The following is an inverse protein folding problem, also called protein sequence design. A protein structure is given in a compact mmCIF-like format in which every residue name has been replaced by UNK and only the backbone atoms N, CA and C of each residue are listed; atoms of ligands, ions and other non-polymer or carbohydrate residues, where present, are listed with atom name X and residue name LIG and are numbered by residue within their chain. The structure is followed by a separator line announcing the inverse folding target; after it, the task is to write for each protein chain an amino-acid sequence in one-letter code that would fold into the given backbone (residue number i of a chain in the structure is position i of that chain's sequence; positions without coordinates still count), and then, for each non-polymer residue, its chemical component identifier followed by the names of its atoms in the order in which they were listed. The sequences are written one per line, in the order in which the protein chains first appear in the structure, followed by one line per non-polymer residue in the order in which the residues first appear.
data_IF_680163743221
#
_entry.id   IF_680163743221
#
_cell.length_a   1.000
_cell.length_b   1.000
_cell.length_c   1.000
_cell.angle_alpha   90.00
_cell.angle_beta   90.00
_cell.angle_gamma   90.00
#
_symmetry.space_group_name_H-M   'P 1'
#
loop_
_entity.id
_entity.type
_entity.pdbx_description
1 polymer ?
#
# COMPACT_ATOMS: atom_id res chain seq x y z
N UNK A 1 14.31 -7.58 -9.01
CA UNK A 1 13.74 -8.78 -8.18
C UNK A 1 13.53 -9.95 -9.62
N UNK A 2 13.54 -10.83 -9.14
CA UNK A 2 13.56 -12.39 -9.15
C UNK A 2 11.84 -13.03 -8.80
N UNK A 3 11.56 -13.54 -9.78
CA UNK A 3 10.19 -13.81 -9.53
C UNK A 3 10.41 -15.30 -9.93
N UNK A 4 9.84 -16.70 -8.73
CA UNK A 4 10.14 -17.69 -8.58
C UNK A 4 9.01 -18.37 -8.50
N UNK A 5 8.18 -19.07 -9.38
CA UNK A 5 6.81 -19.93 -9.24
C UNK A 5 7.13 -21.21 -9.30
N UNK A 6 7.23 -21.97 -8.28
CA UNK A 6 7.66 -23.63 -7.92
C UNK A 6 6.01 -23.94 -7.03
N UNK A 7 5.75 -25.72 -7.68
CA UNK A 7 5.25 -26.59 -7.15
C UNK A 7 4.98 -26.95 -6.45
N UNK A 8 6.11 -26.94 -5.55
CA UNK A 8 6.31 -27.45 -4.22
C UNK A 8 7.07 -26.73 -2.98
N UNK A 9 7.35 -26.64 -1.55
CA UNK A 9 7.77 -25.86 -0.55
C UNK A 9 9.80 -26.44 -0.96
N UNK A 10 10.25 -27.26 -1.70
CA UNK A 10 11.50 -27.77 -2.07
C UNK A 10 12.60 -26.83 -2.19
N UNK A 11 11.75 -25.89 -3.33
CA UNK A 11 12.36 -24.80 -4.14
C UNK A 11 12.55 -23.54 -2.75
N UNK A 12 11.84 -23.55 -1.97
CA UNK A 12 11.75 -22.53 -0.98
C UNK A 12 12.66 -23.11 0.15
N UNK A 13 13.17 -24.18 -0.20
CA UNK A 13 14.40 -24.30 1.37
C UNK A 13 15.42 -24.01 0.78
N UNK A 14 15.83 -24.56 -1.15
CA UNK A 14 16.96 -24.17 -1.53
C UNK A 14 16.98 -22.69 -1.75
N UNK A 15 15.95 -22.29 -2.20
CA UNK A 15 16.22 -20.48 -2.11
C UNK A 15 16.48 -20.18 -0.46
N UNK A 16 16.30 -20.06 -0.24
CA UNK A 16 16.60 -19.94 1.70
C UNK A 16 18.20 -19.97 1.34
N UNK A 17 18.63 -21.22 1.65
CA UNK A 17 19.95 -21.16 1.41
C UNK A 17 21.38 -20.32 0.46
N UNK A 18 20.31 -20.28 -0.51
CA UNK A 18 21.31 -19.25 -1.31
C UNK A 18 21.03 -17.47 -0.70
N UNK A 19 20.06 -17.31 -0.24
CA UNK A 19 20.12 -16.00 0.58
C UNK A 19 21.49 -16.24 2.03
N UNK A 20 21.21 -17.21 2.59
CA UNK A 20 22.13 -17.44 3.66
C UNK A 20 23.65 -17.09 3.26
N UNK A 21 24.12 -15.96 3.71
CA UNK A 21 25.70 -15.57 3.77
C UNK A 21 26.02 -14.82 2.46
N UNK A 22 24.79 -14.36 1.89
CA UNK A 22 24.77 -13.68 0.79
C UNK A 22 24.18 -12.12 1.08
N UNK A 23 25.42 -11.31 1.50
CA UNK A 23 24.80 -9.58 1.85
C UNK A 23 23.82 -8.88 0.88
N UNK A 24 23.01 -8.09 1.26
CA UNK A 24 22.35 -7.42 0.37
C UNK A 24 20.94 -8.40 -0.58
N UNK A 25 21.16 -9.50 0.11
CA UNK A 25 20.16 -10.43 -1.27
C UNK A 25 19.27 -11.05 0.21
N UNK A 26 17.71 -11.05 -0.56
CA UNK A 26 16.71 -10.78 0.60
C UNK A 26 15.60 -11.88 -0.18
N UNK A 27 14.65 -12.30 0.13
CA UNK A 27 13.79 -13.59 -0.08
C UNK A 27 12.41 -13.16 0.32
N UNK A 28 11.10 -12.82 -0.56
CA UNK A 28 9.96 -12.82 0.47
C UNK A 28 8.99 -14.19 -0.48
N UNK A 29 8.25 -15.01 0.54
CA UNK A 29 7.50 -16.16 0.34
C UNK A 29 6.45 -16.10 0.26
N UNK A 30 5.47 -16.56 -0.75
CA UNK A 30 4.26 -16.30 -0.16
C UNK A 30 3.34 -17.83 0.26
N UNK A 31 2.30 -17.79 1.06
CA UNK A 31 1.54 -19.26 1.27
C UNK A 31 1.11 -19.90 0.16
N UNK A 32 0.73 -21.29 -0.22
CA UNK A 32 0.81 -22.17 -0.77
C UNK A 32 -0.41 -21.69 -1.63
N UNK A 33 -0.27 -21.48 -3.26
CA UNK A 33 -1.42 -20.83 -3.67
C UNK A 33 -2.08 -21.59 -4.41
N UNK A 34 -3.06 -21.81 -5.18
CA UNK A 34 -3.29 -22.38 -6.60
C UNK A 34 -2.69 -21.30 -7.81
N UNK A 35 -2.23 -22.31 -9.20
CA UNK A 35 -1.76 -21.33 -9.83
C UNK A 35 -2.90 -20.29 -10.46
N UNK A 36 -3.82 -20.27 -10.50
CA UNK A 36 -4.98 -19.11 -10.96
C UNK A 36 -4.82 -17.89 -10.10
N UNK A 37 -4.55 -18.12 -8.38
CA UNK A 37 -4.18 -17.01 -7.46
C UNK A 37 -2.08 -16.50 -7.63
N UNK A 38 -2.01 -16.76 -8.68
CA UNK A 38 -0.85 -16.31 -8.89
C UNK A 38 -0.39 -14.81 -8.82
N UNK A 39 -1.50 -13.80 -9.33
CA UNK A 39 -1.26 -12.55 -8.22
C UNK A 39 -1.71 -12.07 -7.01
N UNK A 40 -2.52 -12.94 -6.20
CA UNK A 40 -2.49 -13.26 -4.74
C UNK A 40 -1.25 -13.29 -3.90
N UNK A 41 -0.52 -14.52 -4.97
CA UNK A 41 0.70 -15.11 -4.19
C UNK A 41 2.20 -13.78 -4.66
N UNK A 42 1.85 -13.19 -5.88
CA UNK A 42 3.41 -12.19 -6.23
C UNK A 42 2.73 -10.87 -4.75
N UNK A 43 1.81 -10.62 -4.46
CA UNK A 43 1.47 -9.29 -3.90
C UNK A 43 1.74 -10.11 -2.28
N UNK A 44 1.37 -11.28 -1.48
CA UNK A 44 2.27 -11.98 -0.26
C UNK A 44 3.17 -12.33 -0.43
N UNK A 45 4.30 -12.56 -1.24
CA UNK A 45 5.91 -12.75 -1.42
C UNK A 45 6.43 -11.34 -1.43
N UNK A 46 5.93 -10.45 -2.13
CA UNK A 46 6.12 -8.43 -2.02
C UNK A 46 6.23 -8.16 -0.55
N UNK A 47 4.87 -8.30 -0.07
CA UNK A 47 4.93 -8.25 1.42
C UNK A 47 6.03 -9.12 2.25
N UNK A 48 6.29 -10.32 2.18
CA UNK A 48 6.60 -11.28 2.38
C UNK A 48 8.24 -10.45 2.85
N UNK A 49 8.45 -10.16 1.59
CA UNK A 49 10.37 -9.81 1.00
C UNK A 49 10.56 -8.35 1.80
N UNK A 50 9.48 -7.20 1.77
CA UNK A 50 9.61 -6.04 2.52
C UNK A 50 10.30 -6.39 4.21
N UNK A 51 9.66 -7.80 4.83
CA UNK A 51 9.67 -8.10 6.42
C UNK A 51 10.92 -8.81 5.98
N UNK A 52 11.15 -9.26 5.18
CA UNK A 52 12.80 -10.36 4.90
C UNK A 52 13.63 -9.00 4.82
N UNK A 53 13.80 -8.09 4.42
CA UNK A 53 14.67 -6.65 4.77
C UNK A 53 15.47 -6.19 6.39
N UNK A 54 14.29 -6.90 7.15
CA UNK A 54 14.07 -6.34 8.23
C UNK A 54 14.63 -7.57 9.09
N UNK A 55 14.61 -8.95 8.74
CA UNK A 55 14.96 -10.29 9.44
C UNK A 55 16.42 -10.47 9.03
N UNK A 56 17.04 -10.88 10.69
CA UNK A 56 18.54 -11.66 10.51
C UNK A 56 18.77 -12.82 9.52
N UNK A 57 18.24 -13.28 9.15
CA UNK A 57 17.70 -14.36 8.39
C UNK A 57 17.74 -13.95 6.48
N UNK A 58 17.57 -12.50 6.25
CA UNK A 58 17.14 -12.36 5.34
C UNK A 58 16.11 -12.51 4.50
N UNK A 59 14.99 -13.44 5.10
CA UNK A 59 13.58 -14.47 4.65
C UNK A 59 12.39 -13.90 5.47
N UNK A 60 11.71 -14.25 4.71
CA UNK A 60 10.41 -14.34 5.03
C UNK A 60 9.39 -15.41 4.40
N UNK A 61 8.47 -16.48 5.10
CA UNK A 61 7.19 -16.68 4.57
C UNK A 61 6.22 -15.76 4.67
N UNK A 62 5.24 -15.23 3.85
CA UNK A 62 3.80 -14.61 4.38
C UNK A 62 3.27 -15.66 5.25
N UNK A 63 3.41 -14.94 6.95
CA UNK A 63 2.51 -15.11 7.78
C UNK A 63 1.47 -14.02 7.51
N UNK A 64 -0.24 -14.52 7.79
CA UNK A 64 -1.16 -13.41 7.50
C UNK A 64 -0.31 -12.27 8.65
N UNK A 65 -0.11 -11.21 7.36
CA UNK A 65 -0.04 -10.12 8.31
C UNK A 65 -1.99 -9.55 8.15
N UNK A 66 -2.02 -9.01 9.10
CA UNK A 66 -3.24 -8.55 9.20
C UNK A 66 -3.55 -6.74 8.72
N UNK A 67 -4.19 -7.23 7.49
CA UNK A 67 -4.05 -6.39 6.54
C UNK A 67 -5.16 -5.34 6.80
N UNK A 68 -5.33 -4.44 6.94
CA UNK A 68 -5.93 -3.00 6.97
C UNK A 68 -7.59 -3.41 6.42
N UNK A 69 -7.55 -3.84 5.06
CA UNK A 69 -9.14 -3.44 4.58
C UNK A 69 -9.65 -4.93 5.27
N UNK A 70 -8.38 -6.12 5.39
CA UNK A 70 -9.88 -7.39 6.29
C UNK A 70 -10.01 -6.86 7.85
N UNK A 71 -10.22 -5.85 8.16
CA UNK A 71 -10.48 -5.21 9.21
C UNK A 71 -11.75 -4.55 9.40
N UNK A 72 -11.95 -4.15 8.14
CA UNK A 72 -12.50 -2.84 7.85
C UNK A 72 -14.48 -4.08 7.39
N UNK A 73 -15.30 -3.10 7.83
CA UNK A 73 -16.84 -3.56 7.55
C UNK A 73 -16.23 -3.93 5.66
N UNK A 74 -16.74 -5.16 5.08
CA UNK A 74 -16.65 -5.56 3.92
C UNK A 74 -17.83 -4.86 3.41
N UNK A 75 -19.10 -4.79 3.80
CA UNK A 75 -20.03 -3.98 3.04
C UNK A 75 -19.91 -2.79 2.89
N UNK A 76 -19.39 -2.01 4.08
CA UNK A 76 -18.96 -0.30 3.90
C UNK A 76 -17.55 -0.30 3.02
N UNK A 77 -16.78 -1.11 3.02
CA UNK A 77 -15.81 -1.16 2.02
C UNK A 77 -16.34 -1.13 0.97
N UNK A 78 -17.19 -2.19 0.43
CA UNK A 78 -17.58 -2.46 -0.63
C UNK A 78 -18.48 -0.75 -1.99
N UNK A 79 -19.14 -0.97 -0.66
CA UNK A 79 -19.88 0.77 -0.59
C UNK A 79 -19.55 1.80 -0.75
N UNK A 80 -18.06 2.09 -0.50
CA UNK A 80 -17.46 3.32 -0.30
C UNK A 80 -16.35 3.52 -1.59
N UNK A 81 -15.96 2.27 -1.87
CA UNK A 81 -15.23 1.78 -2.84
C UNK A 81 -16.07 1.89 -4.10
N UNK A 82 -16.95 1.62 -4.59
CA UNK A 82 -18.23 1.68 -5.62
C UNK A 82 -18.38 3.01 -5.96
N UNK A 83 -18.79 3.95 -4.49
CA UNK A 83 -19.17 5.34 -4.60
C UNK A 83 -17.48 5.86 -5.17
N UNK A 84 -16.48 6.02 -4.54
CA UNK A 84 -15.50 6.45 -5.22
C UNK A 84 -14.81 6.35 -6.36
N UNK A 85 -15.32 4.88 -7.14
CA UNK A 85 -14.64 4.75 -8.42
C UNK A 85 -15.89 5.02 -9.50
N UNK A 86 -17.45 5.26 -8.90
CA UNK A 86 -17.83 5.80 -9.75
C UNK A 86 -17.84 6.76 -11.18
N UNK A 87 -16.98 7.71 -11.11
CA UNK A 87 -16.48 8.37 -12.48
C UNK A 87 -16.13 7.68 -13.24
N UNK A 88 -15.35 6.76 -13.01
CA UNK A 88 -14.74 6.15 -14.07
C UNK A 88 -15.76 5.88 -14.97
N UNK A 89 -16.77 5.02 -14.35
CA UNK A 89 -18.18 4.47 -14.84
C UNK A 89 -18.37 4.67 -16.18
N UNK A 90 -18.48 5.86 -16.48
CA UNK A 90 -18.31 6.66 -18.07
C UNK A 90 -17.28 6.18 -19.14
N UNK A 91 -16.80 5.32 -18.68
CA UNK A 91 -15.58 5.10 -19.52
C UNK A 91 -15.82 3.34 -20.41
N UNK A 92 -15.82 3.30 -21.56
CA UNK A 92 -15.44 2.42 -22.21
C UNK A 92 -14.88 1.22 -21.14
N UNK A 93 -15.61 -0.19 -21.18
CA UNK A 93 -14.86 -1.51 -20.56
C UNK A 93 -13.53 -1.30 -20.57
N UNK A 94 -13.20 -1.22 -21.87
CA UNK A 94 -11.44 -2.11 -21.97
C UNK A 94 -10.41 -0.90 -21.22
N UNK A 95 -10.88 0.70 -21.89
CA UNK A 95 -10.27 1.69 -20.97
C UNK A 95 -10.44 1.69 -19.57
N UNK A 96 -11.70 1.39 -18.87
CA UNK A 96 -11.66 1.41 -17.77
C UNK A 96 -10.90 0.15 -17.34
N UNK A 97 -10.78 -1.39 -17.15
CA UNK A 97 -9.72 -2.41 -16.82
C UNK A 97 -8.32 -1.81 -16.93
N UNK A 98 -8.22 -1.02 -18.30
CA UNK A 98 -6.90 -0.60 -18.47
C UNK A 98 -5.98 0.13 -17.64
N UNK A 99 -7.21 1.33 -17.46
CA UNK A 99 -6.85 2.49 -16.18
C UNK A 99 -7.07 1.97 -14.85
N UNK A 100 -7.60 1.15 -14.64
CA UNK A 100 -7.92 0.51 -13.14
C UNK A 100 -6.25 -0.05 -13.31
N UNK A 101 -6.07 -1.11 -13.70
CA UNK A 101 -4.72 -1.94 -13.82
C UNK A 101 -3.41 -0.92 -13.97
N UNK A 102 -3.54 -0.28 -14.74
CA UNK A 102 -2.15 0.62 -15.02
C UNK A 102 -2.14 1.69 -13.55
N UNK A 103 -3.02 1.95 -13.25
CA UNK A 103 -2.86 2.92 -11.49
C UNK A 103 -3.02 2.08 -10.52
N UNK A 104 -3.16 0.45 -10.32
CA UNK A 104 -3.05 0.28 -9.11
C UNK A 104 -1.46 -0.40 -9.30
N UNK A 105 -1.19 -0.44 -10.61
CA UNK A 105 0.58 -0.62 -10.37
C UNK A 105 1.24 0.52 -10.65
N UNK A 106 1.02 1.26 -10.69
CA UNK A 106 1.15 2.47 -10.92
C UNK A 106 1.53 3.37 -9.22
N UNK A 107 0.48 3.27 -8.59
CA UNK A 107 0.29 3.27 -6.65
C UNK A 107 1.24 2.55 -6.19
N UNK A 108 1.19 1.21 -6.54
CA UNK A 108 1.97 0.28 -5.83
C UNK A 108 3.66 0.50 -6.46
N UNK A 109 3.87 0.58 -7.42
CA UNK A 109 5.19 0.61 -7.79
C UNK A 109 5.89 2.17 -8.46
N UNK A 110 7.00 2.41 -8.59
CA UNK A 110 7.44 3.35 -9.27
C UNK A 110 6.51 3.20 -10.45
N UNK A 111 6.66 4.51 -11.74
CA UNK A 111 5.76 4.75 -12.89
C UNK A 111 6.99 3.50 -14.03
N UNK A 112 8.17 3.76 -13.75
CA UNK A 112 8.91 2.61 -14.37
C UNK A 112 9.21 1.61 -14.07
N UNK A 113 8.83 0.64 -12.76
CA UNK A 113 8.83 -0.60 -12.79
C UNK A 113 7.03 -1.10 -13.50
N UNK A 114 5.70 -0.34 -13.13
CA UNK A 114 4.92 -0.33 -13.11
C UNK A 114 5.02 -0.60 -15.16
N UNK A 115 5.47 -0.07 -15.62
CA UNK A 115 5.86 0.22 -17.54
C UNK A 115 6.34 -1.15 -17.93
N UNK A 116 6.92 -1.87 -16.78
CA UNK A 116 7.98 -2.84 -17.42
C UNK A 116 7.48 -4.32 -17.14
N UNK A 117 6.47 -4.05 -16.03
CA UNK A 117 5.16 -5.28 -15.58
C UNK A 117 4.06 -5.14 -16.36
N UNK A 118 3.50 -3.60 -17.30
CA UNK A 118 2.52 -3.62 -18.47
C UNK A 118 2.91 -3.61 -19.80
N UNK A 119 4.45 -3.84 -20.09
CA UNK A 119 5.05 -3.96 -21.20
C UNK A 119 4.74 -2.05 -22.10
N UNK A 120 4.96 -1.21 -21.24
CA UNK A 120 4.19 -0.34 -21.92
C UNK A 120 5.55 0.82 -21.47
N UNK A 121 5.28 2.12 -21.95
CA UNK A 121 6.59 2.99 -21.44
C UNK A 121 5.84 3.92 -19.82
N UNK A 122 6.94 4.09 -19.38
CA UNK A 122 6.73 5.43 -18.27
C UNK A 122 6.07 6.29 -18.39
N UNK A 123 5.57 7.11 -19.29
CA UNK A 123 4.98 8.26 -20.20
C UNK A 123 3.79 8.03 -19.90
N UNK A 124 3.74 6.42 -20.55
CA UNK A 124 2.09 5.74 -20.62
C UNK A 124 1.42 5.54 -19.05
N UNK A 125 1.99 5.09 -18.25
CA UNK A 125 1.50 4.68 -17.03
C UNK A 125 1.49 6.17 -15.96
N UNK A 126 2.19 7.50 -16.47
CA UNK A 126 1.66 8.30 -15.71
C UNK A 126 0.68 9.06 -16.71
N UNK A 127 0.66 9.39 -17.96
CA UNK A 127 -0.71 9.98 -17.96
C UNK A 127 -1.99 9.10 -17.93
N UNK A 128 -1.97 7.44 -17.63
CA UNK A 128 -3.12 6.85 -17.39
C UNK A 128 -3.47 7.21 -15.79
N UNK A 129 -2.17 7.55 -14.84
CA UNK A 129 -2.46 7.76 -13.57
C UNK A 129 -2.72 9.37 -13.27
N UNK A 130 -2.35 9.99 -14.67
CA UNK A 130 -3.05 11.59 -14.49
C UNK A 130 -4.32 11.70 -14.79
N UNK A 131 -4.69 10.92 -15.83
CA UNK A 131 -6.09 10.95 -16.39
C UNK A 131 -7.07 10.04 -15.45
N UNK A 132 -7.18 9.20 -14.24
CA UNK A 132 -7.45 8.49 -13.27
C UNK A 132 -7.55 9.83 -12.45
N UNK A 133 -6.54 10.25 -12.01
CA UNK A 133 -6.58 11.65 -10.81
C UNK A 133 -7.25 12.88 -11.49
N UNK A 134 -7.71 13.16 -12.57
CA UNK A 134 -8.26 14.03 -13.15
C UNK A 134 -9.83 13.44 -13.16
N UNK A 135 -9.95 12.25 -13.08
CA UNK A 135 -11.33 12.05 -13.67
C UNK A 135 -12.14 11.25 -11.95
N UNK A 136 -11.34 11.18 -11.13
CA UNK A 136 -11.79 11.25 -9.79
C UNK A 136 -12.28 12.76 -8.83
N UNK A 137 -10.81 13.39 -9.92
CA UNK A 137 -11.34 14.85 -9.37
C UNK A 137 -10.26 14.33 -7.73
N UNK A 138 -9.26 14.32 -7.93
CA UNK A 138 -8.53 14.05 -7.22
C UNK A 138 -7.36 14.58 -7.36
N UNK A 139 -5.99 14.64 -6.01
CA UNK A 139 -4.79 14.96 -5.95
C UNK A 139 -3.80 13.54 -5.73
N UNK A 140 -3.15 12.97 -6.34
CA UNK A 140 -1.65 11.69 -6.10
C UNK A 140 -0.83 12.72 -5.73
N UNK A 141 -0.45 13.53 -5.38
CA UNK A 141 0.67 14.24 -5.05
C UNK A 141 0.07 13.97 -3.53
N UNK A 142 -0.65 14.02 -2.67
CA UNK A 142 -1.46 13.99 -1.52
C UNK A 142 -1.12 12.01 -0.90
N UNK A 143 -0.67 11.82 -0.15
CA UNK A 143 -0.36 10.16 0.33
C UNK A 143 -1.50 9.87 0.44
N UNK A 144 -2.39 10.76 1.08
CA UNK A 144 -3.83 10.07 2.24
C UNK A 144 -4.37 9.53 0.69
N UNK A 145 -4.44 10.26 -0.36
CA UNK A 145 -5.34 10.28 -1.43
C UNK A 145 -4.46 8.82 -2.09
N UNK A 146 -3.30 8.90 -2.62
CA UNK A 146 -3.01 7.67 -3.17
C UNK A 146 -3.32 6.29 -2.30
N UNK A 147 -3.28 6.25 -1.16
CA UNK A 147 -3.52 5.40 -0.01
C UNK A 147 -5.24 4.92 0.26
N UNK A 148 -5.84 5.48 -0.39
CA UNK A 148 -7.28 5.43 -0.09
C UNK A 148 -7.76 5.10 -1.68
N UNK A 149 -7.45 5.76 -2.84
CA UNK A 149 -7.52 4.86 -3.80
C UNK A 149 -6.59 3.46 -4.37
N UNK A 150 -5.65 3.52 -3.63
CA UNK A 150 -4.81 2.31 -3.67
C UNK A 150 -5.51 1.38 -2.92
N UNK A 151 -6.42 1.41 -1.89
CA UNK A 151 -7.41 0.44 -0.91
C UNK A 151 -8.93 0.14 -2.23
N UNK A 152 -9.03 1.46 -2.72
CA UNK A 152 -10.65 1.17 -3.59
C UNK A 152 -10.24 0.42 -4.34
N UNK A 153 -9.08 0.67 -5.60
CA UNK A 153 -8.58 -0.36 -6.80
C UNK A 153 -8.15 -1.71 -6.18
N UNK A 154 -7.84 -2.03 -5.33
CA UNK A 154 -7.25 -3.79 -4.50
C UNK A 154 -8.64 -4.36 -4.25
N UNK A 155 -9.51 -3.30 -3.39
CA UNK A 155 -11.03 -3.82 -3.15
C UNK A 155 -11.48 -3.90 -4.29
N UNK A 156 -11.78 -3.40 -5.41
CA UNK A 156 -12.55 -3.72 -6.82
C UNK A 156 -12.10 -4.90 -7.42
N UNK A 157 -10.65 -4.76 -7.36
CA UNK A 157 -9.92 -6.22 -8.19
C UNK A 157 -10.52 -7.13 -7.25
N UNK A 158 -11.00 -7.13 -5.73
CA UNK A 158 -11.38 -8.90 -5.30
C UNK A 158 -12.75 -8.55 -5.53
N UNK A 159 -13.63 -8.01 -5.68
CA UNK A 159 -14.87 -7.76 -6.20
C UNK A 159 -15.19 -8.51 -7.21
N UNK A 160 -14.37 -8.23 -8.60
CA UNK A 160 -14.58 -9.03 -9.77
C UNK A 160 -14.61 -10.26 -9.86
N UNK A 161 -13.82 -10.79 -8.82
CA UNK A 161 -13.35 -12.40 -8.39
C UNK A 161 -14.64 -12.75 -7.25
N UNK A 162 -15.69 -12.40 -6.96
CA UNK A 162 -16.92 -12.25 -6.30
C UNK A 162 -17.39 -11.79 -6.22
N UNK A 163 -19.21 -12.18 -5.69
CA UNK A 163 -20.11 -10.94 -6.11
C UNK A 163 -21.06 -10.87 -4.98
N UNK A 164 -20.20 -9.64 -4.76
CA UNK A 164 -20.80 -8.90 -3.31
C UNK A 164 -22.46 -8.27 -3.71
N UNK A 165 -23.22 -8.26 -2.54
CA UNK A 165 -24.54 -7.26 -3.09
C UNK A 165 -24.38 -6.01 -2.86
N UNK A 166 -24.75 -5.13 -3.69
CA UNK A 166 -25.08 -3.89 -3.34
C UNK A 166 -25.90 -3.18 -2.34
N UNK A 167 -25.23 -2.70 -2.03
CA UNK A 167 -26.01 -1.77 -0.74
C UNK A 167 -26.25 -0.51 -1.46
N UNK A 168 -27.46 0.37 -1.39
CA UNK A 168 -27.92 1.39 -1.74
C UNK A 168 -27.44 2.66 -0.88
N UNK A 169 -26.68 3.44 -1.20
CA UNK A 169 -26.58 4.31 -0.56
C UNK A 169 -25.02 4.98 -0.63
N UNK A 170 -24.71 6.22 -0.76
CA UNK A 170 -22.93 7.13 -0.13
C UNK A 170 -22.52 6.41 1.15
N UNK A 171 -21.63 5.86 1.29
CA UNK A 171 -21.05 5.25 2.45
C UNK A 171 -19.82 6.31 2.30
N UNK A 172 -19.73 7.29 3.86
CA UNK A 172 -18.47 8.33 4.36
C UNK A 172 -17.68 7.32 4.67
N UNK A 173 -16.49 7.72 4.25
CA UNK A 173 -15.07 7.08 4.29
C UNK A 173 -14.95 7.13 5.81
N UNK A 174 -15.30 8.11 6.76
CA UNK A 174 -15.61 7.86 8.02
C UNK A 174 -16.06 6.49 9.31
N UNK A 175 -17.08 6.15 8.10
CA UNK A 175 -17.94 4.90 8.77
C UNK A 175 -16.43 3.82 8.12
N UNK A 176 -16.06 3.89 7.26
CA UNK A 176 -15.13 2.81 7.13
C UNK A 176 -13.82 2.70 7.77
N UNK A 177 -13.65 4.01 8.03
CA UNK A 177 -11.89 3.77 8.98
C UNK A 177 -12.53 3.84 10.04
N UNK A 178 -13.58 3.97 11.09
CA UNK A 178 -13.61 4.00 12.26
C UNK A 178 -13.96 3.01 13.13
N UNK A 179 -14.19 1.63 12.57
CA UNK A 179 -13.98 0.20 12.72
C UNK A 179 -12.98 0.06 14.31
N UNK A 180 -13.63 -0.75 15.58
CA UNK A 180 -12.92 -0.51 16.15
C UNK A 180 -10.82 -1.73 15.65
N UNK A 181 -11.66 -2.37 15.47
CA UNK A 181 -10.86 -3.46 15.04
C UNK A 181 -9.49 -2.64 14.03
N UNK A 182 -9.64 -2.13 12.87
CA UNK A 182 -8.83 -1.06 12.50
C UNK A 182 -8.33 -0.48 13.18
N UNK A 183 -9.02 0.60 14.15
CA UNK A 183 -8.46 1.32 15.07
C UNK A 183 -7.57 0.72 16.41
N UNK A 184 -7.93 -0.61 16.69
CA UNK A 184 -6.84 -1.29 17.65
C UNK A 184 -5.40 -1.60 16.88
N UNK A 185 -5.61 -2.26 15.72
CA UNK A 185 -4.85 -2.53 15.18
C UNK A 185 -3.73 -1.25 14.62
N UNK A 186 -4.43 0.09 13.95
CA UNK A 186 -3.68 1.25 13.93
C UNK A 186 -2.61 1.81 15.34
N UNK A 187 -3.22 1.60 16.45
CA UNK A 187 -2.71 2.70 17.31
C UNK A 187 -1.52 1.08 17.68
N UNK A 188 -1.78 -0.49 17.80
CA UNK A 188 -0.94 -1.26 17.85
C UNK A 188 0.36 -0.85 16.79
N UNK A 189 0.13 -0.65 15.72
CA UNK A 189 0.88 -0.06 14.53
C UNK A 189 2.20 0.91 15.24
N UNK A 190 1.17 1.99 15.28
CA UNK A 190 1.77 3.34 15.81
C UNK A 190 2.86 3.62 17.00
N UNK A 191 1.96 2.43 18.08
CA UNK A 191 2.78 2.42 19.07
C UNK A 191 4.10 1.94 18.85
N UNK A 192 4.44 1.29 18.19
CA UNK A 192 5.73 0.76 18.19
C UNK A 192 7.15 1.94 17.87
N UNK A 193 6.48 3.04 17.60
CA UNK A 193 6.98 4.17 17.60
C UNK A 193 7.56 4.89 18.53
N UNK A 194 6.60 4.94 19.36
CA UNK A 194 6.38 6.09 20.74
C UNK A 194 7.83 5.26 22.09
N UNK A 195 8.44 4.34 22.21
CA UNK A 195 9.48 3.88 22.65
C UNK A 195 10.56 4.87 22.13
N UNK A 196 10.55 5.61 20.69
CA UNK A 196 12.10 6.14 20.29
C UNK A 196 11.83 7.62 20.98
N UNK A 197 13.31 8.26 21.54
CA UNK A 197 13.12 9.69 21.73
C UNK A 197 13.18 10.74 21.24
N UNK A 198 13.48 10.40 19.40
CA UNK A 198 13.19 11.39 18.09
C UNK A 198 11.81 12.01 18.08
N UNK A 199 10.93 10.97 18.32
CA UNK A 199 9.25 11.38 17.74
C UNK A 199 9.33 10.49 16.46
N UNK A 200 9.66 9.78 16.33
CA UNK A 200 9.74 9.27 14.82
C UNK A 200 7.82 9.25 14.47
N UNK A 201 6.99 9.13 15.38
CA UNK A 201 5.37 9.04 14.55
C UNK A 201 5.19 10.04 14.45
N UNK A 202 5.56 11.23 15.37
CA UNK A 202 5.59 13.08 14.73
C UNK A 202 5.90 13.48 13.57
N UNK A 203 7.57 12.96 13.27
CA UNK A 203 8.15 12.83 11.72
C UNK A 203 6.92 12.19 10.61
N UNK A 204 7.10 11.02 10.92
CA UNK A 204 6.10 10.37 10.06
C UNK A 204 5.00 11.33 9.55
N UNK A 205 3.97 11.38 10.60
CA UNK A 205 2.86 12.09 10.67
C UNK A 205 3.01 13.07 9.44
N UNK A 206 3.75 14.23 10.18
CA UNK A 206 4.46 15.09 8.90
C UNK A 206 4.61 15.51 7.56
N UNK A 207 5.40 14.26 7.98
CA UNK A 207 6.12 13.79 6.19
C UNK A 207 4.94 13.07 5.39
N UNK A 208 4.21 11.90 6.38
CA UNK A 208 2.84 12.07 5.05
C UNK A 208 1.93 13.18 4.96
N UNK A 209 1.30 14.06 5.82
CA UNK A 209 1.09 14.94 5.25
C UNK A 209 1.98 15.90 3.89
N UNK A 210 3.08 15.90 4.16
CA UNK A 210 3.50 16.96 3.70
C UNK A 210 3.82 15.63 2.09
N UNK A 211 3.09 14.81 1.64
CA UNK A 211 3.46 13.97 0.41
C UNK A 211 4.21 13.22 0.65
N UNK A 212 4.89 12.74 1.50
CA UNK A 212 6.72 12.22 1.62
C UNK A 212 7.64 13.27 1.06
N UNK A 213 7.34 14.46 0.99
CA UNK A 213 8.50 15.35 0.93
C UNK A 213 9.85 15.72 2.16
N UNK A 214 10.61 15.41 1.79
CA UNK A 214 11.62 15.63 3.11
C UNK A 214 11.82 17.01 3.79
N UNK A 215 12.23 17.63 2.23
CA UNK A 215 12.15 19.83 2.61
C UNK A 215 11.04 19.77 3.06
N UNK A 216 10.25 19.83 2.65
CA UNK A 216 8.65 20.46 3.08
C UNK A 216 8.43 20.42 4.44
N UNK A 217 8.80 18.83 4.93
CA UNK A 217 8.59 17.83 6.29
C UNK A 217 9.83 19.14 7.37
N UNK A 218 11.16 19.22 7.17
CA UNK A 218 11.84 19.82 7.72
C UNK A 218 11.71 20.86 7.66
N UNK A 219 11.67 21.67 7.18
CA UNK A 219 10.60 23.22 7.74
C UNK A 219 9.57 23.02 8.34
N UNK A 220 8.52 22.19 8.16
CA UNK A 220 7.68 22.12 8.97
C UNK A 220 8.02 22.05 10.21
N UNK A 221 8.97 20.97 10.79
CA UNK A 221 9.57 20.15 11.87
C UNK A 221 10.63 21.38 12.56
N UNK A 222 11.32 22.22 11.94
CA UNK A 222 12.69 23.17 12.03
C UNK A 222 13.46 22.18 12.24
N UNK A 223 13.97 21.36 11.17
CA UNK A 223 14.99 20.11 11.46
C UNK A 223 15.58 20.31 9.93
N UNK A 224 16.90 19.34 9.90
CA UNK A 224 17.23 19.11 8.14
C UNK A 224 16.51 18.19 7.73
N UNK A 225 16.53 18.22 6.57
CA UNK A 225 15.80 17.54 5.62
C UNK A 225 16.61 16.22 5.86
N UNK A 226 17.85 15.96 5.94
CA UNK A 226 18.68 14.20 6.39
C UNK A 226 17.92 13.98 7.63
N UNK A 227 17.84 14.57 8.51
CA UNK A 227 17.54 14.00 10.07
C UNK A 227 16.01 13.38 9.26
N UNK A 228 15.06 13.94 8.61
CA UNK A 228 13.28 13.58 8.24
C UNK A 228 13.89 12.43 7.59
N UNK A 229 14.68 12.21 6.68
CA UNK A 229 15.45 10.90 5.75
C UNK A 229 15.01 9.81 6.58
N UNK A 230 16.40 10.05 8.04
CA UNK A 230 17.08 9.36 8.84
C UNK A 230 15.90 8.88 10.33
N UNK A 231 14.84 9.62 9.86
CA UNK A 231 13.88 8.99 10.96
C UNK A 231 12.53 8.25 9.88
N UNK A 232 12.76 8.38 9.25
CA UNK A 232 11.80 7.82 8.47
C UNK A 232 12.18 6.34 8.17
N UNK A 233 13.36 6.47 7.50
CA UNK A 233 14.07 5.44 7.26
C UNK A 233 14.32 4.58 8.71
N UNK A 234 14.29 4.57 10.30
CA UNK A 234 14.69 4.07 11.26
C UNK A 234 13.70 3.70 11.95
N UNK A 235 12.05 4.16 11.20
CA UNK A 235 11.28 4.14 11.46
C UNK A 235 10.45 2.11 10.85
N UNK A 236 11.07 2.23 9.30
CA UNK A 236 11.04 1.17 8.55
C UNK A 236 10.78 -0.01 9.61
N UNK A 237 12.08 -0.61 10.07
CA UNK A 237 12.32 -1.69 10.93
C UNK A 237 11.34 -1.95 11.97
N UNK A 238 11.24 -1.01 12.88
CA UNK A 238 10.02 -0.37 13.76
C UNK A 238 9.07 -1.13 13.58
N UNK A 239 8.30 -0.44 12.33
CA UNK A 239 6.90 -0.99 12.00
C UNK A 239 6.97 -2.25 11.04
N UNK A 240 8.33 -2.82 10.47
CA UNK A 240 8.32 -3.77 9.42
C UNK A 240 7.80 -3.60 8.01
N UNK A 241 7.96 -1.65 8.05
CA UNK A 241 7.71 -1.59 6.49
C UNK A 241 8.48 -1.03 6.34
N UNK A 242 8.64 -1.10 4.63
CA UNK A 242 9.67 -0.31 3.71
C UNK A 242 8.45 0.99 3.43
N UNK A 243 8.98 2.24 3.76
CA UNK A 243 8.53 3.66 4.00
C UNK A 243 9.00 3.97 2.68
N UNK A 244 9.98 4.08 2.36
CA UNK A 244 10.79 4.74 1.09
C UNK A 244 10.72 3.98 -0.27
N UNK A 245 10.43 2.95 -0.02
CA UNK A 245 9.98 2.06 -1.49
C UNK A 245 8.62 2.66 -2.24
N UNK A 246 7.86 3.27 -1.11
CA UNK A 246 6.57 3.70 -1.13
C UNK A 246 5.53 2.43 -2.02
N UNK A 247 4.78 2.85 -2.05
CA UNK A 247 3.44 1.34 -2.61
C UNK A 247 2.67 0.89 -0.99
N UNK A 248 2.07 -0.23 -1.08
CA UNK A 248 1.23 -1.18 -0.04
C UNK A 248 1.90 -0.74 1.51
N UNK A 249 3.65 -1.01 1.89
CA UNK A 249 3.44 -0.87 3.03
C UNK A 249 2.93 1.11 3.42
N UNK A 250 3.61 1.85 2.54
CA UNK A 250 3.42 3.59 3.27
C UNK A 250 2.08 3.34 3.44
N UNK A 251 1.17 2.78 2.74
CA UNK A 251 -0.22 3.05 2.76
C UNK A 251 -1.06 2.45 3.88
N UNK A 252 -0.14 1.08 4.08
CA UNK A 252 -1.10 1.08 5.58
C UNK A 252 -0.24 1.53 6.58
N UNK A 253 0.83 2.64 6.40
CA UNK A 253 0.85 3.12 7.28
C UNK A 253 0.06 4.70 7.44
N UNK A 254 -0.10 5.11 6.48
CA UNK A 254 -0.93 6.20 6.20
C UNK A 254 -2.69 6.09 6.72
N UNK A 255 -3.14 4.54 6.47
CA UNK A 255 -4.31 4.31 6.75
C UNK A 255 -4.46 4.31 8.45
N UNK A 256 -3.21 3.56 8.81
CA UNK A 256 -2.74 3.89 10.43
C UNK A 256 -3.17 5.19 11.34
N UNK A 257 -2.48 6.23 10.32
CA UNK A 257 -2.69 7.58 11.51
C UNK A 257 -4.36 8.22 10.82
N UNK A 258 -4.85 7.60 9.63
CA UNK A 258 -6.25 8.07 9.02
C UNK A 258 -7.18 7.54 10.49
N UNK A 259 -6.95 6.07 10.71
CA UNK A 259 -7.71 5.78 11.67
C UNK A 259 -7.51 5.86 12.80
N UNK A 260 -6.70 6.70 13.09
CA UNK A 260 -6.30 7.48 14.53
C UNK A 260 -6.48 8.32 14.65
N UNK A 261 -6.80 8.85 13.74
CA UNK A 261 -7.39 10.41 13.59
C UNK A 261 -6.10 11.23 13.50
N UNK A 262 -5.08 11.05 13.42
CA UNK A 262 -3.91 11.55 13.28
C UNK A 262 -3.84 12.76 12.31
N UNK A 263 -4.26 11.99 10.82
CA UNK A 263 -4.58 12.85 9.93
C UNK A 263 -6.17 12.72 9.57
N UNK A 264 -6.40 13.99 8.90
CA UNK A 264 -7.73 14.38 8.50
C UNK A 264 -7.10 13.41 6.99
N UNK A 265 -8.74 12.91 6.88
CA UNK A 265 -9.21 12.17 5.48
C UNK A 265 -9.30 13.51 4.53
N UNK A 266 -8.57 12.80 3.24
CA UNK A 266 -9.05 14.19 2.05
C UNK A 266 -10.58 14.12 1.80
N UNK A 267 -10.34 15.54 1.21
CA UNK A 267 -11.94 15.24 0.74
C UNK A 267 -11.88 14.99 -0.52
N UNK A 268 -12.61 13.77 -0.60
CA UNK A 268 -12.74 12.93 -1.99
C UNK A 268 -14.07 13.25 -2.66
N UNK A 269 -14.09 13.94 -4.00
CA UNK A 269 -15.70 14.03 -4.55
C UNK A 269 -16.31 13.18 -4.50
N UNK A 270 -17.55 13.51 -4.27
CA UNK A 270 -18.24 11.78 -4.18
C UNK A 270 -19.70 12.17 -5.34
#
# INVERSE_FOLDING_TARGET
HVIVVAPDETAARELRSLVEGRPDTFIGGSSRQTLARTATAYGQAVSALAVAHFRPDNAAVYAERTHPERLMDPALLHGWTADLLRPLDVLAHHTHGELLATTRLGLEFTAVSAAKVLGVSRNTVRARMERVEGLLGTDFSDLTVRALVHLALNTQAGMEQGRGRERSGPVPLGEVLSGPALRTWALDLLRRLDPDARDLRRTLRTWIAAGGNSERTAQTLGVHAQTVREHVRSAEPVLERQLLAAGSDLYEVVLAHLATGELEPPRLAA
#
